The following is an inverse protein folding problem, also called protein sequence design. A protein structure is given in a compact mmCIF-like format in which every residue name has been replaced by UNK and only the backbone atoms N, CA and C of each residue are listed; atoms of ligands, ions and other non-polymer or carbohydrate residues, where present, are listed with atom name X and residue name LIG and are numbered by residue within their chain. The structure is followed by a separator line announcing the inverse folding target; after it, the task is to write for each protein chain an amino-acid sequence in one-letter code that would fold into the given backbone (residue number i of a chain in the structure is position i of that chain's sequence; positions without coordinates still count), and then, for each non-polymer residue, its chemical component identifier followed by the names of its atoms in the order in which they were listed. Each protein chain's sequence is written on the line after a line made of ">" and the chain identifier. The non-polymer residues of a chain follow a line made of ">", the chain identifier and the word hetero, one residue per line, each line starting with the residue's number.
data_IF_381896128469
#
_entry.id   IF_381896128469
#
_cell.length_a   1.000
_cell.length_b   1.000
_cell.length_c   1.000
_cell.angle_alpha   90.00
_cell.angle_beta   90.00
_cell.angle_gamma   90.00
#
_symmetry.space_group_name_H-M   'P 1'
#
loop_
_entity.id
_entity.type
_entity.pdbx_description
1 polymer ?
#
# COMPACT_ATOMS: atom_id res chain seq x y z
N UNK A 1 2.21 -27.54 -9.73
CA UNK A 1 3.03 -26.77 -11.17
C UNK A 1 3.63 -25.42 -10.26
N UNK A 2 4.30 -25.51 -9.61
CA UNK A 2 5.21 -24.25 -9.13
C UNK A 2 6.52 -23.82 -9.57
N UNK A 3 6.87 -22.51 -9.69
CA UNK A 3 7.86 -21.82 -10.08
C UNK A 3 7.89 -21.48 -11.84
N UNK A 4 6.72 -21.34 -12.39
CA UNK A 4 6.15 -20.69 -13.14
C UNK A 4 6.39 -19.15 -13.09
N UNK A 5 7.07 -18.03 -13.51
CA UNK A 5 6.28 -16.78 -13.70
C UNK A 5 5.50 -16.32 -15.30
N UNK A 6 4.50 -15.23 -15.24
CA UNK A 6 4.23 -15.36 -16.48
C UNK A 6 4.68 -13.96 -16.84
N UNK A 7 5.24 -14.37 -17.78
CA UNK A 7 5.94 -13.19 -18.30
C UNK A 7 5.01 -12.27 -19.40
N UNK A 8 4.24 -13.06 -20.54
CA UNK A 8 3.19 -12.29 -21.44
C UNK A 8 1.69 -13.12 -20.89
N UNK A 9 0.57 -12.25 -21.25
CA UNK A 9 -0.65 -12.51 -21.37
C UNK A 9 -1.38 -12.36 -22.29
N UNK A 10 -2.11 -12.45 -23.35
CA UNK A 10 -2.63 -11.75 -24.54
C UNK A 10 -3.69 -12.77 -25.29
N UNK A 11 -4.78 -11.77 -25.48
CA UNK A 11 -5.91 -11.93 -25.90
C UNK A 11 -6.07 -12.29 -27.53
N UNK A 12 -6.52 -13.44 -28.34
CA UNK A 12 -6.16 -13.49 -29.56
C UNK A 12 -7.63 -13.97 -30.24
N UNK A 13 -7.67 -13.10 -31.14
CA UNK A 13 -9.29 -12.58 -31.56
C UNK A 13 -10.02 -13.84 -32.18
N UNK A 14 -8.72 -14.52 -33.00
CA UNK A 14 -9.42 -15.25 -34.30
C UNK A 14 -9.01 -16.90 -33.50
N UNK A 15 -8.70 -16.61 -32.26
CA UNK A 15 -8.79 -17.83 -31.46
C UNK A 15 -9.70 -18.26 -30.28
N UNK A 16 -10.50 -16.97 -30.08
CA UNK A 16 -11.00 -16.89 -29.06
C UNK A 16 -10.61 -17.42 -27.88
N UNK A 17 -9.13 -16.87 -27.37
CA UNK A 17 -9.10 -17.04 -25.98
C UNK A 17 -7.82 -16.72 -25.83
N UNK A 18 -7.25 -17.28 -24.89
CA UNK A 18 -5.93 -16.06 -24.07
C UNK A 18 -4.86 -17.25 -24.11
N UNK A 19 -3.80 -16.65 -24.50
CA UNK A 19 -2.44 -17.00 -24.51
C UNK A 19 -1.65 -16.95 -23.70
N UNK A 20 -0.63 -17.47 -22.75
CA UNK A 20 0.05 -17.38 -21.44
C UNK A 20 1.03 -18.13 -22.06
N UNK A 21 2.58 -17.08 -21.77
CA UNK A 21 3.93 -17.63 -21.78
C UNK A 21 4.37 -17.27 -20.29
N UNK A 22 4.72 -18.57 -19.76
CA UNK A 22 4.89 -18.88 -18.50
C UNK A 22 6.58 -19.23 -17.97
N UNK A 23 7.29 -18.75 -17.90
CA UNK A 23 8.81 -19.26 -17.90
C UNK A 23 9.02 -19.56 -16.43
N UNK A 24 9.50 -20.78 -16.64
CA UNK A 24 10.09 -21.76 -15.58
C UNK A 24 11.42 -21.43 -14.72
N UNK A 25 11.26 -20.42 -13.81
CA UNK A 25 12.37 -19.78 -12.90
C UNK A 25 13.65 -21.44 -12.56
N UNK A 26 13.82 -22.60 -12.59
CA UNK A 26 14.49 -23.18 -12.73
C UNK A 26 15.16 -23.85 -13.84
N UNK A 27 14.26 -24.10 -14.59
CA UNK A 27 15.23 -24.45 -16.01
C UNK A 27 15.50 -23.45 -16.52
N UNK A 28 14.70 -22.46 -16.95
CA UNK A 28 14.43 -20.72 -17.78
C UNK A 28 13.58 -21.35 -19.14
N UNK A 29 13.13 -22.55 -19.07
CA UNK A 29 12.23 -22.83 -20.30
C UNK A 29 10.85 -22.22 -20.15
N UNK A 30 10.53 -22.19 -21.44
CA UNK A 30 9.23 -21.31 -21.37
C UNK A 30 8.15 -22.43 -21.55
N UNK A 31 6.88 -21.95 -21.38
CA UNK A 31 5.71 -23.23 -21.13
C UNK A 31 4.67 -22.27 -22.05
N UNK A 32 4.22 -22.74 -22.51
CA UNK A 32 2.84 -21.88 -23.26
C UNK A 32 1.69 -22.46 -22.82
N UNK A 33 0.50 -21.88 -22.29
CA UNK A 33 -0.84 -22.25 -22.22
C UNK A 33 -1.82 -21.26 -22.85
N UNK A 34 -2.89 -21.71 -23.28
CA UNK A 34 -4.13 -21.39 -23.81
C UNK A 34 -5.35 -21.89 -23.25
N UNK A 35 -6.49 -20.62 -23.16
CA UNK A 35 -7.38 -20.45 -22.30
C UNK A 35 -8.78 -19.69 -22.85
N UNK A 36 -9.66 -19.85 -22.55
CA UNK A 36 -10.95 -18.95 -22.92
C UNK A 36 -10.84 -18.14 -21.63
N UNK A 37 -10.19 -17.82 -20.39
CA UNK A 37 -10.56 -17.19 -19.49
C UNK A 37 -9.40 -17.26 -19.04
N UNK A 38 -9.30 -15.87 -18.32
CA UNK A 38 -7.71 -15.57 -17.60
C UNK A 38 -8.46 -14.91 -16.27
N UNK A 39 -7.94 -15.18 -15.32
CA UNK A 39 -7.81 -14.99 -13.97
C UNK A 39 -6.78 -14.22 -13.53
N UNK A 40 -7.00 -13.05 -13.26
CA UNK A 40 -5.63 -12.13 -12.77
C UNK A 40 -5.89 -11.91 -10.93
N UNK A 41 -4.97 -12.89 -10.48
CA UNK A 41 -4.50 -12.76 -9.45
C UNK A 41 -3.39 -12.63 -8.49
N UNK A 42 -2.34 -11.75 -8.99
CA UNK A 42 -1.33 -11.06 -8.87
C UNK A 42 -1.02 -10.49 -7.39
N UNK A 43 -2.07 -9.88 -6.88
CA UNK A 43 -1.90 -9.32 -5.54
C UNK A 43 -1.64 -7.42 -6.06
N UNK A 44 -1.67 -6.69 -4.92
CA UNK A 44 -1.96 -5.65 -5.13
C UNK A 44 -0.09 -5.01 -4.65
N UNK A 45 0.58 -5.63 -4.14
CA UNK A 45 1.76 -5.56 -3.74
C UNK A 45 2.79 -5.72 -4.36
N UNK A 46 3.26 -5.66 -5.88
CA UNK A 46 4.45 -6.68 -6.79
C UNK A 46 5.69 -6.28 -6.20
N UNK A 47 5.88 -4.82 -6.78
CA UNK A 47 7.18 -4.10 -6.75
C UNK A 47 7.40 -3.18 -6.45
N UNK A 48 8.75 -3.01 -5.26
CA UNK A 48 8.75 -1.90 -4.60
C UNK A 48 8.42 -0.11 -5.70
N UNK A 49 7.83 0.53 -4.74
CA UNK A 49 7.57 1.66 -5.47
C UNK A 49 9.00 3.00 -4.49
N UNK A 50 10.12 2.82 -5.38
CA UNK A 50 11.12 4.34 -4.94
C UNK A 50 10.68 5.53 -5.55
N UNK A 51 10.45 6.54 -5.06
CA UNK A 51 10.36 7.44 -5.56
C UNK A 51 11.84 8.19 -6.00
N UNK A 52 11.74 9.15 -7.40
CA UNK A 52 13.37 9.75 -7.66
C UNK A 52 13.22 11.21 -6.61
N UNK A 53 14.51 11.12 -5.95
CA UNK A 53 15.11 11.95 -5.51
C UNK A 53 15.98 12.59 -5.64
N UNK A 54 16.12 13.81 -5.86
CA UNK A 54 17.53 14.77 -6.42
C UNK A 54 18.40 14.30 -5.28
N UNK A 55 19.62 14.28 -5.77
CA UNK A 55 21.19 14.04 -5.30
C UNK A 55 20.78 12.41 -4.59
N UNK A 56 19.94 11.82 -4.49
CA UNK A 56 19.90 10.55 -3.56
C UNK A 56 21.01 9.51 -4.17
N UNK A 57 21.47 9.61 -5.40
CA UNK A 57 22.68 8.77 -5.77
C UNK A 57 24.05 9.30 -5.22
N UNK A 58 24.16 10.23 -4.42
CA UNK A 58 24.97 10.88 -3.66
C UNK A 58 25.18 11.03 -2.28
N UNK A 59 24.16 10.26 -1.82
CA UNK A 59 24.03 9.54 -0.62
C UNK A 59 25.17 8.80 0.61
N UNK A 60 25.97 9.05 1.03
CA UNK A 60 27.00 8.27 1.63
C UNK A 60 26.34 7.20 2.31
N UNK A 61 24.87 6.95 3.11
CA UNK A 61 24.81 6.29 3.84
C UNK A 61 23.60 5.43 3.53
N UNK A 62 23.40 4.43 4.52
CA UNK A 62 22.36 3.41 3.72
C UNK A 62 21.04 3.39 3.04
N UNK A 63 20.53 3.03 2.10
CA UNK A 63 19.41 3.61 1.41
C UNK A 63 18.56 2.04 1.06
N UNK A 64 17.21 1.84 1.52
CA UNK A 64 17.03 0.45 1.58
C UNK A 64 15.29 0.77 1.02
N UNK A 65 14.23 0.50 0.36
CA UNK A 65 12.50 -0.42 0.31
C UNK A 65 12.86 -0.87 1.52
N UNK A 66 11.57 -0.50 1.93
CA UNK A 66 10.67 -1.27 3.53
C UNK A 66 10.75 -2.48 2.97
N UNK A 67 10.92 -3.41 1.95
CA UNK A 67 11.39 -4.83 1.47
C UNK A 67 12.25 -5.29 1.46
N UNK A 68 13.06 -4.47 1.89
CA UNK A 68 14.98 -4.85 2.25
C UNK A 68 14.78 -4.74 4.01
N UNK A 69 14.22 -4.15 4.67
CA UNK A 69 14.15 -3.97 5.94
C UNK A 69 13.64 -5.29 7.02
N UNK A 70 14.46 -6.01 7.76
CA UNK A 70 14.47 -6.60 8.87
C UNK A 70 14.03 -6.50 10.31
N UNK A 71 14.94 -5.68 10.42
CA UNK A 71 14.55 -5.19 12.11
C UNK A 71 15.64 -4.46 11.96
N UNK A 72 15.43 -3.49 13.38
CA UNK A 72 15.97 -2.18 13.50
C UNK A 72 17.73 -1.91 14.60
N UNK A 73 17.86 -3.62 14.46
CA UNK A 73 19.32 -3.71 15.05
C UNK A 73 20.51 -3.17 14.72
N UNK A 74 20.03 -3.80 12.96
CA UNK A 74 21.34 -2.69 12.12
C UNK A 74 21.50 -1.44 11.88
N UNK A 75 20.24 -0.68 12.51
CA UNK A 75 20.20 1.04 12.60
C UNK A 75 20.69 1.40 14.05
N UNK A 76 21.22 1.03 14.74
CA UNK A 76 21.25 1.09 16.40
C UNK A 76 22.42 2.30 16.30
N UNK A 77 21.61 3.77 17.32
CA UNK A 77 22.39 4.88 17.28
C UNK A 77 22.52 5.50 16.31
N UNK A 78 22.31 5.26 15.05
CA UNK A 78 21.53 6.00 13.73
C UNK A 78 20.50 7.07 13.81
N UNK A 79 21.17 8.13 13.23
CA UNK A 79 19.62 8.89 12.21
C UNK A 79 18.74 8.17 11.08
N UNK A 80 17.94 7.81 11.25
CA UNK A 80 17.15 7.34 10.53
C UNK A 80 16.03 8.26 9.80
N UNK A 81 15.95 8.42 8.53
CA UNK A 81 15.07 9.10 7.51
C UNK A 81 14.09 7.36 7.27
N UNK A 82 12.84 7.69 7.99
CA UNK A 82 11.38 6.88 6.77
C UNK A 82 10.74 7.55 6.46
N UNK A 83 10.86 7.48 5.41
CA UNK A 83 10.11 8.03 3.64
C UNK A 83 8.42 7.56 3.89
N UNK A 84 6.94 8.18 4.48
CA UNK A 84 5.89 7.65 4.38
C UNK A 84 5.54 6.95 5.39
N UNK A 85 4.70 7.54 5.68
CA UNK A 85 3.10 7.51 7.06
C UNK A 85 2.25 6.50 7.08
N UNK A 86 2.40 5.43 6.18
CA UNK A 86 1.69 4.07 5.96
C UNK A 86 1.81 3.07 6.98
N UNK A 87 1.07 1.92 7.20
CA UNK A 87 1.46 1.34 8.43
C UNK A 87 2.81 0.61 8.30
N UNK A 88 3.39 -0.09 7.22
CA UNK A 88 4.78 -0.14 7.25
C UNK A 88 6.25 0.67 7.46
N UNK A 89 5.54 1.94 7.67
CA UNK A 89 6.45 3.44 7.74
C UNK A 89 6.20 3.61 9.63
N UNK A 90 5.22 3.01 9.91
CA UNK A 90 4.52 3.68 11.06
C UNK A 90 5.53 2.22 12.15
N UNK A 91 5.51 1.24 11.47
CA UNK A 91 5.77 -0.04 12.40
C UNK A 91 7.42 0.10 12.15
N UNK A 92 8.11 0.53 11.37
CA UNK A 92 9.53 0.08 11.06
C UNK A 92 10.00 1.48 11.88
N UNK A 93 9.33 2.53 12.30
CA UNK A 93 9.65 3.81 12.76
C UNK A 93 9.64 3.14 14.66
N UNK A 94 8.93 2.60 14.47
CA UNK A 94 8.48 1.92 16.18
C UNK A 94 9.46 0.99 16.24
N UNK A 95 9.83 -0.01 15.48
CA UNK A 95 10.94 -1.40 15.72
C UNK A 95 12.31 -0.06 15.88
N UNK A 96 12.87 0.66 14.99
CA UNK A 96 13.65 1.59 14.75
C UNK A 96 14.36 1.82 16.43
N UNK A 97 12.96 2.68 16.68
CA UNK A 97 13.39 3.22 17.87
C UNK A 97 13.01 2.20 19.21
N UNK A 98 12.53 1.18 18.51
CA UNK A 98 12.65 -0.04 19.98
C UNK A 98 14.15 -0.58 20.00
N UNK A 99 15.19 -0.74 18.83
CA UNK A 99 16.14 -1.09 18.75
C UNK A 99 17.48 -0.11 18.91
N UNK A 100 16.66 1.34 19.25
CA UNK A 100 17.63 2.30 19.64
C UNK A 100 18.34 3.18 19.04
N UNK A 101 17.43 3.18 17.71
CA UNK A 101 17.63 4.22 16.53
C UNK A 101 17.06 5.66 16.78
N UNK A 102 17.32 6.38 16.00
CA UNK A 102 17.14 7.91 16.19
C UNK A 102 16.14 8.11 14.98
N UNK A 103 14.76 7.64 14.54
CA UNK A 103 13.80 7.82 13.34
C UNK A 103 13.44 8.87 13.55
N UNK A 104 13.07 9.25 12.40
CA UNK A 104 12.57 10.63 11.67
C UNK A 104 11.81 10.12 10.70
N UNK A 105 10.33 10.38 10.83
CA UNK A 105 9.22 9.73 10.15
C UNK A 105 8.68 11.06 9.26
N UNK A 106 8.75 10.73 7.65
CA UNK A 106 7.69 11.82 6.91
C UNK A 106 6.35 11.58 7.01
N UNK A 107 5.26 12.41 7.49
CA UNK A 107 3.90 12.43 7.40
C UNK A 107 3.45 13.71 6.68
N UNK A 108 2.99 13.57 5.42
CA UNK A 108 2.68 14.45 4.66
C UNK A 108 1.66 15.77 5.21
N UNK A 109 1.78 16.63 5.57
CA UNK A 109 0.87 17.28 5.60
C UNK A 109 -0.04 17.82 4.12
N UNK A 110 -1.76 17.73 4.01
CA UNK A 110 -1.81 18.47 2.56
C UNK A 110 -0.94 19.35 1.86
N UNK A 111 -0.71 19.26 0.99
CA UNK A 111 0.20 20.78 0.45
C UNK A 111 -0.74 21.87 -0.30
N UNK A 112 -0.90 22.44 -0.06
CA UNK A 112 -1.88 23.80 -0.93
C UNK A 112 -1.88 23.65 -1.86
N UNK A 113 -2.80 22.71 -2.80
CA UNK A 113 -2.62 22.99 -4.24
C UNK A 113 -2.61 21.48 -4.74
N UNK A 114 -2.64 20.39 -3.88
CA UNK A 114 -3.42 19.27 -4.43
C UNK A 114 -4.58 18.75 -3.69
N UNK A 115 -5.15 17.62 -3.96
CA UNK A 115 -6.89 17.84 -4.05
C UNK A 115 -6.34 16.65 -2.58
N UNK A 116 -7.56 16.22 -1.84
CA UNK A 116 -8.00 15.57 -0.54
C UNK A 116 -7.04 14.04 -1.28
N UNK A 117 -7.02 13.58 -2.32
CA UNK A 117 -6.88 12.45 -2.30
C UNK A 117 -4.83 12.34 -2.16
N UNK A 118 -4.10 13.39 -2.16
CA UNK A 118 -2.79 13.51 -2.41
C UNK A 118 -2.80 14.16 -0.45
N UNK A 119 -3.50 14.60 0.08
CA UNK A 119 -3.31 14.68 2.05
C UNK A 119 -3.11 13.11 2.33
N UNK A 120 -2.03 12.85 3.34
CA UNK A 120 -1.91 11.52 3.57
C UNK A 120 -1.82 11.74 5.30
N UNK A 121 -3.56 11.83 4.99
CA UNK A 121 -4.16 12.01 6.79
C UNK A 121 -3.98 10.69 7.30
N UNK A 122 -3.36 10.53 9.06
CA UNK A 122 -3.47 9.21 9.41
C UNK A 122 -4.07 9.42 10.50
N UNK A 123 -5.15 7.78 10.20
CA UNK A 123 -5.81 7.77 11.66
C UNK A 123 -5.19 6.62 12.84
N UNK A 124 -4.90 6.56 13.64
CA UNK A 124 -4.11 5.71 14.20
C UNK A 124 -5.60 5.02 15.06
N UNK A 125 -6.26 3.71 15.39
CA UNK A 125 -6.52 3.16 15.75
C UNK A 125 -6.08 1.51 16.46
N UNK A 126 -6.49 1.49 17.59
CA UNK A 126 -5.96 0.38 18.35
C UNK A 126 -6.76 -0.85 17.69
N UNK A 127 -6.39 -1.92 17.89
CA UNK A 127 -6.84 -3.21 17.50
C UNK A 127 -7.96 -3.87 18.13
N UNK A 128 -7.99 -3.20 19.48
CA UNK A 128 -9.40 -3.13 20.19
C UNK A 128 -10.64 -2.26 19.16
N UNK A 129 -9.94 -1.11 19.22
CA UNK A 129 -10.75 -0.44 18.44
C UNK A 129 -11.46 -0.99 16.80
N UNK A 130 -10.53 -1.04 16.37
CA UNK A 130 -10.68 -1.71 15.15
C UNK A 130 -12.09 -3.17 15.68
N UNK A 131 -11.66 -4.16 16.29
CA UNK A 131 -12.11 -5.28 16.55
C UNK A 131 -13.80 -4.83 16.96
N UNK A 132 -13.97 -4.05 17.68
CA UNK A 132 -15.27 -3.66 18.29
C UNK A 132 -16.10 -2.19 17.06
N UNK A 133 -14.84 -1.93 15.97
CA UNK A 133 -15.78 -1.15 15.10
C UNK A 133 -16.31 -2.39 14.04
N UNK A 134 -15.90 -3.50 14.00
CA UNK A 134 -16.42 -4.73 13.20
C UNK A 134 -17.68 -5.53 13.88
N UNK A 135 -17.56 -5.29 15.18
CA UNK A 135 -18.75 -5.97 16.32
C UNK A 135 -20.19 -5.04 15.71
N UNK A 136 -20.16 -3.65 15.84
CA UNK A 136 -20.47 -2.80 15.91
C UNK A 136 -21.39 -2.61 14.38
N UNK A 137 -20.55 -2.72 13.49
CA UNK A 137 -20.67 -2.40 11.97
C UNK A 137 -22.29 -3.46 11.60
N UNK A 138 -22.33 -4.53 12.93
CA UNK A 138 -23.76 -5.67 12.96
C UNK A 138 -25.10 -4.68 13.25
N UNK A 139 -25.02 -4.37 14.07
CA UNK A 139 -25.99 -2.93 14.81
C UNK A 139 -26.18 -1.55 14.16
N UNK A 140 -25.57 -1.27 13.80
CA UNK A 140 -25.10 0.33 13.50
C UNK A 140 -25.12 0.70 12.04
N UNK A 141 -25.19 1.50 11.60
CA UNK A 141 -24.74 2.47 10.27
C UNK A 141 -23.20 2.69 10.55
N UNK A 142 -22.57 2.74 9.33
CA UNK A 142 -21.17 2.77 9.32
C UNK A 142 -20.63 4.26 9.37
N UNK A 143 -21.92 5.08 9.20
CA UNK A 143 -21.41 6.50 9.73
C UNK A 143 -21.49 6.80 10.84
N UNK A 144 -22.27 6.14 11.71
CA UNK A 144 -22.28 5.55 13.29
C UNK A 144 -21.13 5.41 13.87
N UNK A 145 -20.46 4.45 13.40
CA UNK A 145 -19.29 3.61 13.68
C UNK A 145 -18.85 4.36 13.43
N UNK A 146 -18.36 5.29 12.80
CA UNK A 146 -16.81 5.75 12.06
C UNK A 146 -16.71 7.04 13.22
N UNK A 147 -17.97 7.54 12.84
CA UNK A 147 -18.51 8.75 14.56
C UNK A 147 -17.86 8.22 16.19
N UNK A 148 -17.91 6.98 16.00
CA UNK A 148 -17.65 6.69 17.60
C UNK A 148 -16.37 6.28 17.35
N UNK A 149 -15.89 5.99 16.57
CA UNK A 149 -14.46 5.17 16.38
C UNK A 149 -13.59 6.61 16.53
N UNK A 150 -13.98 7.84 15.45
CA UNK A 150 -13.12 9.00 15.74
C UNK A 150 -13.18 9.62 17.26
N UNK A 151 -14.21 9.28 17.80
CA UNK A 151 -14.30 10.20 19.28
C UNK A 151 -13.53 9.57 20.43
N UNK A 152 -13.93 8.02 20.07
CA UNK A 152 -12.33 7.11 20.83
C UNK A 152 -11.40 7.22 20.92
N UNK A 153 -10.93 7.27 18.97
CA UNK A 153 -9.60 7.81 18.78
C UNK A 153 -9.23 8.70 19.29
N UNK A 154 -9.62 10.15 19.30
CA UNK A 154 -9.63 11.38 20.03
C UNK A 154 -8.81 11.24 21.45
N UNK A 155 -9.85 10.19 22.22
CA UNK A 155 -9.99 10.61 23.81
C UNK A 155 -8.18 9.51 23.95
N UNK A 156 -8.03 8.65 23.31
CA UNK A 156 -7.13 7.54 23.58
C UNK A 156 -5.89 8.16 23.24
N UNK A 157 -5.65 8.70 22.05
CA UNK A 157 -4.54 9.52 21.12
C UNK A 157 -4.13 11.17 21.59
N UNK A 158 -5.30 11.62 21.90
CA UNK A 158 -5.29 13.14 21.82
C UNK A 158 -5.25 14.10 20.44
N UNK A 159 -4.60 14.96 20.99
CA UNK A 159 -4.35 16.00 19.77
C UNK A 159 -2.57 16.03 19.16
N UNK A 160 -2.49 15.13 17.90
CA UNK A 160 -0.92 15.40 17.79
C UNK A 160 -1.15 16.24 16.58
N UNK A 161 -1.67 17.55 16.04
CA UNK A 161 -1.21 18.30 15.77
C UNK A 161 0.28 19.01 16.16
N UNK A 162 0.50 19.14 17.33
CA UNK A 162 1.41 19.58 18.44
C UNK A 162 2.80 18.72 17.10
N UNK A 163 2.60 17.40 17.26
CA UNK A 163 3.48 16.98 16.97
C UNK A 163 3.94 16.72 14.94
N UNK A 164 3.29 17.17 14.80
CA UNK A 164 3.24 17.59 12.80
C UNK A 164 2.45 16.49 12.08
N UNK A 165 0.96 15.72 12.77
CA UNK A 165 0.32 14.92 12.51
C UNK A 165 -1.24 16.07 12.44
N UNK A 166 -1.52 16.35 11.80
CA UNK A 166 -3.12 16.89 11.79
C UNK A 166 -3.72 15.92 11.88
N UNK A 167 -5.07 16.15 12.45
CA UNK A 167 -6.51 15.48 12.66
C UNK A 167 -6.72 15.28 11.16
N UNK A 168 -7.20 14.35 10.66
CA UNK A 168 -8.16 13.92 9.24
C UNK A 168 -9.35 14.66 9.21
N UNK A 169 -9.42 14.80 8.18
CA UNK A 169 -10.82 15.33 7.91
C UNK A 169 -12.14 14.65 7.64
N UNK A 170 -11.40 13.47 7.05
CA UNK A 170 -12.74 12.71 6.93
C UNK A 170 -12.06 11.00 7.83
N UNK A 171 -13.15 10.45 8.36
CA UNK A 171 -13.39 9.13 8.69
C UNK A 171 -12.12 8.13 8.32
N UNK A 172 -11.95 7.43 9.08
CA UNK A 172 -10.57 5.84 8.54
C UNK A 172 -11.44 4.54 8.21
N UNK A 173 -12.83 4.74 7.76
CA UNK A 173 -13.21 3.70 6.97
C UNK A 173 -14.02 4.51 5.64
N UNK A 174 -14.53 5.57 5.54
CA UNK A 174 -14.61 6.69 4.45
C UNK A 174 -13.36 6.88 3.76
N UNK A 175 -12.12 6.63 4.38
CA UNK A 175 -10.69 7.32 3.88
C UNK A 175 -10.27 5.77 2.96
N UNK A 176 -10.89 4.60 3.64
CA UNK A 176 -10.43 3.22 3.12
C UNK A 176 -11.34 3.26 1.85
N UNK A 177 -12.63 3.50 1.97
CA UNK A 177 -13.59 3.22 1.00
C UNK A 177 -13.30 4.17 -0.23
N UNK A 178 -12.91 5.13 -0.12
CA UNK A 178 -13.09 6.53 -1.23
C UNK A 178 -11.36 6.31 -1.92
N UNK A 179 -10.28 6.37 -0.59
CA UNK A 179 -8.75 6.15 -1.36
C UNK A 179 -7.51 5.33 -1.13
N UNK A 180 -8.67 4.12 -0.60
CA UNK A 180 -7.63 3.16 -0.18
C UNK A 180 -6.71 3.33 0.60
N UNK A 181 -6.53 4.21 1.52
CA UNK A 181 -6.20 4.38 2.62
C UNK A 181 -6.64 3.85 3.80
N UNK A 182 -6.03 3.13 4.17
CA UNK A 182 -5.91 2.41 6.04
C UNK A 182 -5.83 2.51 7.22
N UNK A 183 -6.75 2.66 8.00
CA UNK A 183 -6.31 3.62 9.16
C UNK A 183 -4.61 2.93 9.81
N UNK A 184 -3.80 3.68 10.74
CA UNK A 184 -2.57 2.66 10.95
C UNK A 184 -2.88 2.03 12.24
N UNK A 185 -2.73 0.88 12.63
CA UNK A 185 -3.01 0.13 13.74
C UNK A 185 -1.75 0.38 14.73
N UNK A 186 -2.26 1.41 15.37
CA UNK A 186 -1.06 1.47 16.32
C UNK A 186 -0.70 0.73 17.28
N UNK A 187 0.63 0.47 17.74
CA UNK A 187 1.00 -0.47 18.34
C UNK A 187 2.25 -0.12 19.35
N UNK A 188 2.24 1.40 19.60
CA UNK A 188 3.07 2.18 20.59
C UNK A 188 3.65 3.31 20.05
N UNK A 189 3.41 3.60 18.60
CA UNK A 189 4.14 4.26 17.52
C UNK A 189 3.76 5.70 18.58
N UNK A 190 2.50 5.77 18.80
CA UNK A 190 1.96 7.23 19.18
C UNK A 190 2.35 7.59 20.45
N UNK A 191 2.92 6.65 21.26
CA UNK A 191 3.91 6.38 22.30
C UNK A 191 5.53 7.40 22.31
N UNK A 192 5.80 6.40 21.44
CA UNK A 192 7.10 6.83 20.86
C UNK A 192 7.41 8.24 20.29
N UNK A 193 6.43 8.74 19.57
CA UNK A 193 6.33 9.89 18.87
C UNK A 193 6.07 11.00 19.95
N UNK A 194 5.41 11.00 21.01
CA UNK A 194 4.97 11.93 22.49
C UNK A 194 5.90 11.91 22.74
N UNK A 195 6.72 10.88 22.98
CA UNK A 195 8.08 10.61 24.15
C UNK A 195 8.89 11.35 23.30
N UNK A 196 9.31 11.67 21.93
CA UNK A 196 10.11 11.97 21.31
C UNK A 196 11.24 11.44 20.70
N UNK A 197 11.03 9.98 20.75
CA UNK A 197 11.88 8.88 20.78
C UNK A 197 11.66 8.52 18.95
N UNK A 198 10.75 9.22 18.26
CA UNK A 198 10.56 9.00 17.29
C UNK A 198 9.98 10.81 16.72
N UNK A 199 10.82 11.48 15.75
CA UNK A 199 10.63 12.81 14.99
C UNK A 199 9.94 12.63 14.12
N UNK A 200 8.42 13.66 13.99
CA UNK A 200 7.79 13.52 12.47
C UNK A 200 8.34 14.82 11.48
N UNK A 201 8.23 14.82 10.79
CA UNK A 201 8.95 15.88 9.50
C UNK A 201 7.56 15.87 8.75
N UNK A 202 6.78 17.00 8.72
CA UNK A 202 5.52 17.40 8.09
C UNK A 202 6.30 17.79 6.75
N UNK A 203 7.60 17.71 6.56
CA UNK A 203 7.57 18.33 4.90
C UNK A 203 7.93 16.84 3.77
N UNK A 204 8.10 17.34 2.47
CA UNK A 204 8.30 16.17 1.85
C UNK A 204 10.24 16.23 1.59
N UNK A 205 10.76 15.64 0.71
CA UNK A 205 12.27 15.91 0.40
C UNK A 205 12.15 16.56 -0.26
N UNK A 206 13.26 17.60 -0.72
CA UNK A 206 13.07 18.49 -1.49
C UNK A 206 14.45 17.99 -2.51
N UNK A 207 15.84 17.80 -1.47
CA UNK A 207 16.96 17.22 -2.18
C UNK A 207 17.95 16.42 -1.13
N UNK A 208 18.92 15.88 -1.77
CA UNK A 208 19.83 15.26 -1.25
C UNK A 208 20.91 15.58 -1.20
N UNK A 209 21.93 15.87 -0.23
CA UNK A 209 23.49 16.32 -0.66
C UNK A 209 24.33 15.66 0.53
N UNK A 210 24.84 14.57 0.03
CA UNK A 210 25.92 13.71 1.18
C UNK A 210 24.74 13.06 1.91
N UNK A 211 25.32 13.27 3.21
CA UNK A 211 24.23 13.02 4.50
C UNK A 211 23.54 13.91 4.73
N UNK A 212 22.70 15.08 4.28
CA UNK A 212 21.88 16.31 4.49
C UNK A 212 20.76 15.74 3.35
N UNK A 213 19.54 15.65 4.12
CA UNK A 213 17.99 15.45 3.87
C UNK A 213 17.68 17.18 3.61
N UNK A 214 17.63 17.98 2.65
CA UNK A 214 16.81 19.17 2.54
C UNK A 214 15.37 19.14 2.09
N UNK A 215 14.21 19.66 3.12
CA UNK A 215 13.22 19.23 3.66
C UNK A 215 12.16 20.87 2.28
N UNK A 216 11.18 20.51 1.43
CA UNK A 216 10.65 21.88 1.24
C UNK A 216 10.32 22.85 1.99
N UNK A 217 10.06 22.80 3.44
CA UNK A 217 9.90 23.98 4.41
C UNK A 217 11.22 24.49 4.60
N UNK A 218 11.97 24.18 3.98
CA UNK A 218 13.70 24.64 3.86
C UNK A 218 14.72 24.31 5.13
N UNK A 219 14.08 23.34 5.98
CA UNK A 219 14.95 22.78 7.18
C UNK A 219 16.29 21.48 6.46
N UNK A 220 17.00 21.45 7.18
CA UNK A 220 17.93 20.45 6.67
C UNK A 220 18.36 19.51 7.51
N UNK A 221 18.16 18.24 7.56
CA UNK A 221 18.80 17.55 8.71
C UNK A 221 20.10 16.30 8.23
N UNK A 222 20.92 16.14 8.91
CA UNK A 222 21.81 14.78 8.64
C UNK A 222 21.15 13.06 9.20
N UNK A 223 21.52 12.20 7.89
CA UNK A 223 20.94 11.16 8.01
C UNK A 223 21.90 9.92 7.91
N UNK A 224 22.01 8.82 8.44
CA UNK A 224 23.10 7.79 8.35
C UNK A 224 22.45 6.68 7.15
N UNK A 225 20.87 6.86 7.65
CA UNK A 225 19.98 5.64 6.47
C UNK A 225 18.59 6.43 5.98
N UNK A 226 18.63 6.07 4.83
CA UNK A 226 17.04 6.57 4.01
C UNK A 226 16.31 4.84 3.85
N UNK A 227 14.79 4.61 4.40
CA UNK A 227 14.29 3.82 4.17
C UNK A 227 12.84 4.31 3.87
N UNK A 228 12.49 3.91 2.42
CA UNK A 228 11.50 3.70 2.01
C UNK A 228 10.29 3.51 1.96
N UNK A 229 9.51 3.40 2.70
CA UNK A 229 7.98 3.35 3.00
C UNK A 229 6.84 3.53 2.10
N UNK A 230 7.02 3.80 0.68
CA UNK A 230 6.38 4.61 -0.19
C UNK A 230 5.40 3.75 -1.06
N UNK A 231 5.02 2.24 -0.61
CA UNK A 231 4.44 1.63 -1.31
C UNK A 231 4.91 0.53 -2.39
N UNK A 232 4.25 -0.05 -3.52
CA UNK A 232 4.26 -0.73 -3.91
C UNK A 232 3.75 -0.29 -5.52
N UNK A 233 4.27 -1.17 -6.62
CA UNK A 233 3.28 -1.20 -8.24
C UNK A 233 3.09 -2.60 -8.15
N UNK A 234 1.91 -2.57 -8.99
CA UNK A 234 1.70 -3.82 -9.75
C UNK A 234 1.86 -4.56 -10.89
N UNK A 235 2.56 -5.98 -10.77
CA UNK A 235 2.79 -6.57 -12.40
C UNK A 235 2.34 -6.51 -12.83
N UNK A 236 0.49 -6.14 -13.16
CA UNK A 236 -0.01 -6.84 -14.05
C UNK A 236 0.59 -5.86 -15.48
N UNK A 237 0.62 -4.62 -15.46
CA UNK A 237 0.79 -4.05 -16.84
C UNK A 237 2.37 -4.41 -17.20
N UNK A 238 3.17 -5.43 -16.42
CA UNK A 238 4.77 -5.80 -17.63
C UNK A 238 3.84 -6.59 -17.78
N UNK A 239 3.06 -7.49 -17.95
CA UNK A 239 2.62 -9.17 -18.52
C UNK A 239 1.69 -8.99 -18.93
N UNK A 240 0.43 -8.30 -18.75
CA UNK A 240 -1.08 -8.72 -19.44
C UNK A 240 -0.74 -7.49 -20.14
N UNK A 241 -1.53 -7.87 -21.83
CA UNK A 241 -1.55 -7.09 -23.09
C UNK A 241 -3.41 -7.30 -23.25
N UNK A 242 -3.89 -6.31 -22.79
CA UNK A 242 -5.33 -6.08 -22.81
C UNK A 242 -5.78 -6.15 -21.65
N UNK A 243 -7.10 -5.21 -21.14
CA UNK A 243 -7.28 -5.60 -20.07
C UNK A 243 -7.80 -4.04 -19.47
N UNK A 244 -7.20 -2.89 -20.21
CA UNK A 244 -7.35 -1.71 -19.76
C UNK A 244 -9.13 -1.50 -19.82
N UNK A 245 -9.98 -1.84 -20.08
CA UNK A 245 -11.34 -2.05 -19.75
C UNK A 245 -11.97 -2.53 -18.12
N UNK A 246 -11.26 -3.64 -17.61
CA UNK A 246 -11.17 -3.78 -16.27
C UNK A 246 -10.10 -3.08 -15.41
N UNK A 247 -8.81 -2.90 -15.96
CA UNK A 247 -7.75 -2.28 -15.09
C UNK A 247 -7.26 -0.98 -15.28
N UNK A 248 -7.17 -0.08 -14.03
CA UNK A 248 -6.45 1.51 -14.04
C UNK A 248 -5.41 0.99 -15.22
N UNK A 249 -4.29 2.57 -15.38
CA UNK A 249 -2.97 2.63 -15.56
C UNK A 249 -2.41 2.13 -14.14
N UNK A 250 -2.78 2.21 -13.12
CA UNK A 250 -2.07 1.65 -12.07
C UNK A 250 -2.33 0.24 -11.34
N UNK A 251 -3.06 -0.44 -12.26
CA UNK A 251 -3.38 -2.06 -12.04
C UNK A 251 -4.42 -2.21 -11.17
N UNK A 252 -4.99 -1.34 -10.47
CA UNK A 252 -6.30 -1.86 -9.67
C UNK A 252 -7.11 -1.84 -10.77
N UNK A 253 -8.58 -2.37 -10.28
CA UNK A 253 -9.77 -3.01 -11.04
C UNK A 253 -10.16 -1.28 -10.89
N UNK A 254 -10.83 -0.97 -12.19
CA UNK A 254 -11.64 0.13 -12.27
C UNK A 254 -13.22 0.21 -11.54
N UNK A 255 -12.93 0.88 -10.69
CA UNK A 255 -14.34 0.91 -9.88
C UNK A 255 -14.45 -0.37 -9.28
N UNK A 256 -13.35 -1.49 -8.68
CA UNK A 256 -13.83 -2.14 -8.16
C UNK A 256 -14.46 -3.73 -8.81
N UNK A 257 -14.36 -3.63 -9.87
CA UNK A 257 -14.79 -4.22 -10.95
C UNK A 257 -13.81 -5.45 -10.79
N UNK A 258 -14.54 -6.87 -11.03
CA UNK A 258 -13.82 -8.40 -11.17
C UNK A 258 -14.31 -8.43 -12.54
N UNK A 259 -14.63 -8.53 -13.48
CA UNK A 259 -15.09 -8.80 -14.74
C UNK A 259 -14.46 -7.82 -15.80
N UNK A 260 -13.84 -8.11 -16.69
CA UNK A 260 -13.60 -7.56 -18.42
C UNK A 260 -14.72 -8.22 -19.39
N UNK A 261 -13.90 -7.63 -20.62
CA UNK A 261 -14.13 -8.14 -21.76
C UNK A 261 -13.29 -9.76 -21.76
N UNK A 262 -13.90 -10.78 -22.59
CA UNK A 262 -13.14 -11.56 -23.42
C UNK A 262 -12.48 -12.66 -22.30
N UNK A 263 -13.38 -12.82 -21.65
CA UNK A 263 -12.80 -13.55 -20.52
C UNK A 263 -11.80 -13.49 -19.53
N UNK A 264 -11.77 -12.39 -19.26
CA UNK A 264 -10.59 -11.66 -18.51
C UNK A 264 -11.85 -11.17 -16.99
N UNK A 265 -11.00 -12.09 -15.71
CA UNK A 265 -10.85 -11.23 -14.71
C UNK A 265 -9.94 -11.37 -13.83
N UNK A 266 -10.47 -10.45 -12.81
CA UNK A 266 -9.53 -10.23 -11.55
C UNK A 266 -10.07 -10.53 -10.50
N UNK A 267 -9.00 -10.87 -9.28
CA UNK A 267 -9.36 -11.24 -8.09
C UNK A 267 -8.05 -10.47 -7.02
N UNK A 268 -8.95 -10.02 -5.94
CA UNK A 268 -7.81 -9.21 -4.76
C UNK A 268 -7.20 -7.99 -5.55
N UNK A 269 -7.85 -7.22 -6.51
CA UNK A 269 -7.30 -6.11 -7.15
C UNK A 269 -8.39 -4.64 -7.40
N UNK A 270 -9.30 -5.22 -6.07
CA UNK A 270 -10.14 -4.15 -5.61
C UNK A 270 -9.85 -3.45 -4.17
N UNK A 271 -8.42 -3.33 -3.41
CA UNK A 271 -8.05 -2.63 -1.92
C UNK A 271 -9.24 -2.92 -1.04
N UNK A 272 -10.31 -4.50 -1.26
CA UNK A 272 -11.09 -4.56 -0.77
C UNK A 272 -10.73 -6.03 0.51
N UNK A 273 -9.65 -5.90 0.70
CA UNK A 273 -8.26 -7.28 1.56
C UNK A 273 -9.06 -8.64 1.29
N UNK A 274 -9.07 -9.34 1.77
CA UNK A 274 -8.99 -11.13 1.58
C UNK A 274 -10.76 -10.96 1.91
N UNK A 275 -11.14 -10.50 2.44
CA UNK A 275 -13.10 -10.78 2.14
C UNK A 275 -13.48 -10.50 0.44
N UNK A 276 -13.04 -9.26 0.33
CA UNK A 276 -13.44 -8.69 -1.26
C UNK A 276 -12.89 -9.40 -2.19
N UNK A 277 -11.46 -10.46 -1.85
CA UNK A 277 -11.02 -11.47 -3.32
C UNK A 277 -11.69 -12.72 -2.80
N UNK A 278 -12.13 -12.65 -1.47
CA UNK A 278 -13.07 -13.97 -1.75
C UNK A 278 -14.30 -13.65 -2.34
N UNK A 279 -15.11 -12.54 -2.27
CA UNK A 279 -15.94 -12.34 -3.03
C UNK A 279 -16.11 -12.27 -4.51
N UNK A 280 -14.67 -11.89 -4.86
CA UNK A 280 -14.48 -11.75 -6.66
C UNK A 280 -14.01 -13.48 -7.18
N UNK A 281 -13.59 -13.71 -6.16
CA UNK A 281 -13.23 -15.57 -6.43
C UNK A 281 -14.07 -15.97 -6.75
N UNK A 282 -15.27 -16.40 -6.02
CA UNK A 282 -16.89 -16.72 -6.04
C UNK A 282 -17.63 -16.07 -7.04
N UNK A 283 -17.76 -15.21 -7.21
CA UNK A 283 -18.52 -14.20 -8.69
C UNK A 283 -17.67 -14.72 -9.82
N UNK A 284 -16.45 -15.33 -9.65
CA UNK A 284 -15.70 -15.47 -11.21
C UNK A 284 -15.77 -16.78 -11.57
N UNK A 285 -15.78 -17.45 -10.56
CA UNK A 285 -16.25 -19.13 -10.26
C UNK A 285 -17.45 -19.62 -10.87
N UNK A 286 -18.13 -18.70 -10.47
CA UNK A 286 -20.14 -18.44 -10.44
C UNK A 286 -20.34 -18.17 -11.95
N UNK A 287 -19.33 -17.32 -12.97
CA UNK A 287 -19.71 -16.47 -14.24
C UNK A 287 -19.14 -17.59 -14.88
N UNK A 288 -18.11 -18.23 -14.73
CA UNK A 288 -17.28 -19.20 -15.66
C UNK A 288 -18.06 -20.15 -15.73
N UNK A 289 -18.47 -20.52 -14.72
CA UNK A 289 -19.21 -22.03 -14.47
C UNK A 289 -20.64 -21.87 -15.34
N UNK A 290 -21.58 -20.27 -15.69
CA UNK A 290 -22.90 -20.61 -16.14
C UNK A 290 -22.21 -20.16 -18.20
N UNK A 291 -21.24 -20.06 -18.43
CA UNK A 291 -20.34 -20.35 -20.30
C UNK A 291 -20.20 -21.77 -19.72
N UNK A 292 -19.78 -22.55 -19.06
CA UNK A 292 -19.36 -24.18 -19.28
C UNK A 292 -20.75 -25.27 -19.38
N UNK A 293 -21.29 -24.68 -17.90
CA UNK A 293 -22.93 -25.46 -18.01
C UNK A 293 -23.70 -25.04 -19.35
N UNK A 294 -23.61 -24.09 -20.08
CA UNK A 294 -24.16 -23.67 -21.18
C UNK A 294 -24.23 -24.44 -23.08
N UNK A 295 -22.56 -25.01 -22.19
CA UNK A 295 -22.35 -25.89 -23.79
C UNK A 295 -22.58 -27.38 -23.60
N UNK A 296 -23.39 -27.63 -22.94
CA UNK A 296 -23.96 -29.36 -22.71
C UNK A 296 -25.34 -29.49 -22.98
#
# INVERSE_FOLDING_TARGET
>A
MYNRAVELAEYFDYDDKWKVKAKNKNSGEVEEYSGKFLVVASGETAEPRVPEVQGLEGFKGKVIHSTGYKNGKEFKDEHVLVVGSGNSGMEIALDLANFGAKPSIIVRSPFSGMGPEFSYEVHFLSKDMMYYAGVLFNYLSPSTVEKLVVIVSRIVYGDLSKYGIPFPREGPFTMKMKYGKFPIIDLGTVKKIKSGEIQVLPAEIESISGNQVLFRDGKSYPFDSVIFCTGFKRSTQKWLKGGDDLLNEDGFAKGGLWKGKNGLYCVGLSRRGFYGANLDAQNVANDIASFIGSST
#
